data_IF_597151011359
#
_entry.id   IF_597151011359
#
_cell.length_a   1.000
_cell.length_b   1.000
_cell.length_c   1.000
_cell.angle_alpha   90.00
_cell.angle_beta   90.00
_cell.angle_gamma   90.00
#
_symmetry.space_group_name_H-M   'P 1'
#
loop_
_entity.id
_entity.type
_entity.pdbx_description
1 polymer ?
#
# COMPACT_ATOMS: atom_id res chain seq x y z
N UNK A 1 2.54 -14.29 -17.90
CA UNK A 1 3.41 -13.05 -17.83
C UNK A 1 4.61 -13.24 -17.35
N UNK A 2 6.12 -12.96 -17.62
CA UNK A 2 7.12 -13.41 -16.93
C UNK A 2 6.94 -12.09 -15.74
N UNK A 3 6.95 -11.92 -14.30
CA UNK A 3 7.07 -11.06 -13.75
C UNK A 3 8.27 -10.13 -13.95
N UNK A 4 8.48 -8.43 -13.74
CA UNK A 4 9.26 -7.41 -13.66
C UNK A 4 9.99 -7.30 -12.28
N UNK A 5 10.90 -7.52 -12.04
CA UNK A 5 11.68 -7.14 -11.06
C UNK A 5 12.43 -6.08 -11.17
N UNK A 6 12.31 -5.08 -9.69
CA UNK A 6 13.27 -4.03 -9.75
C UNK A 6 14.45 -4.07 -8.94
N UNK A 7 15.60 -3.36 -9.54
CA UNK A 7 16.93 -3.34 -8.51
C UNK A 7 17.18 -1.86 -8.63
N UNK A 8 17.17 -1.25 -7.01
CA UNK A 8 18.23 0.07 -6.74
C UNK A 8 19.50 0.07 -6.95
N UNK A 9 20.00 0.65 -7.95
CA UNK A 9 21.14 1.07 -8.50
C UNK A 9 21.99 2.60 -8.29
N UNK A 10 23.15 2.25 -7.72
CA UNK A 10 23.74 3.53 -7.49
C UNK A 10 24.08 3.71 -8.90
N UNK A 11 24.79 5.25 -9.77
CA UNK A 11 25.01 5.08 -10.93
C UNK A 11 25.66 6.51 -11.03
N UNK A 12 27.13 6.19 -11.60
CA UNK A 12 27.50 7.71 -11.53
C UNK A 12 26.82 8.61 -12.71
N UNK A 13 25.79 8.56 -13.04
CA UNK A 13 25.78 9.49 -13.96
C UNK A 13 24.10 10.05 -13.65
N UNK A 14 23.97 9.39 -12.71
CA UNK A 14 22.95 9.89 -11.53
C UNK A 14 23.35 10.46 -10.41
N UNK A 15 22.64 11.91 -9.55
CA UNK A 15 22.83 12.37 -8.12
C UNK A 15 22.28 11.62 -7.22
N UNK A 16 21.20 10.80 -7.28
CA UNK A 16 20.09 10.15 -6.87
C UNK A 16 20.19 8.47 -7.14
N UNK A 17 19.30 7.20 -6.37
CA UNK A 17 19.60 6.11 -6.89
C UNK A 17 18.37 6.04 -8.07
N UNK A 18 18.91 4.84 -9.22
CA UNK A 18 18.30 4.80 -10.26
C UNK A 18 17.44 3.23 -9.84
N UNK A 19 15.98 3.21 -10.21
CA UNK A 19 15.26 1.67 -10.17
C UNK A 19 15.71 1.39 -11.76
N UNK A 20 16.04 0.19 -11.83
CA UNK A 20 16.66 -0.56 -12.70
C UNK A 20 14.97 -1.90 -12.66
N UNK A 21 14.37 -2.16 -13.99
CA UNK A 21 13.48 -2.77 -14.10
C UNK A 21 14.23 -3.90 -15.33
N UNK A 22 13.78 -5.21 -14.58
CA UNK A 22 14.41 -6.15 -15.29
C UNK A 22 13.42 -7.62 -15.87
N UNK A 23 13.01 -8.42 -16.76
CA UNK A 23 11.87 -9.32 -16.79
C UNK A 23 13.11 -10.64 -17.36
N UNK A 24 13.10 -11.58 -16.14
CA UNK A 24 13.75 -12.66 -16.02
C UNK A 24 15.11 -11.71 -15.76
N UNK A 25 16.20 -12.09 -16.62
CA UNK A 25 17.56 -11.50 -16.98
C UNK A 25 17.59 -10.39 -18.01
N UNK A 26 16.46 -9.79 -18.80
CA UNK A 26 17.02 -9.31 -19.30
C UNK A 26 16.12 -7.48 -18.72
N UNK A 27 17.08 -6.21 -19.20
CA UNK A 27 16.77 -5.32 -18.51
C UNK A 27 15.57 -4.23 -19.40
N UNK A 28 14.84 -4.03 -19.05
CA UNK A 28 13.35 -3.76 -19.63
C UNK A 28 13.71 -1.86 -19.19
N UNK A 29 14.32 -1.31 -18.54
CA UNK A 29 13.94 0.07 -18.19
C UNK A 29 14.62 -0.09 -16.78
N UNK A 30 14.62 1.67 -16.91
CA UNK A 30 14.73 2.01 -15.19
C UNK A 30 13.87 3.25 -15.25
N UNK A 31 14.01 3.61 -13.97
CA UNK A 31 13.06 4.98 -13.36
C UNK A 31 13.89 5.62 -12.51
N UNK A 32 14.16 6.92 -12.53
CA UNK A 32 15.24 7.90 -12.09
C UNK A 32 14.20 9.27 -12.01
N UNK A 33 15.35 9.82 -10.87
CA UNK A 33 14.56 11.29 -10.48
C UNK A 33 15.46 12.21 -11.76
N UNK A 34 15.07 13.20 -12.33
CA UNK A 34 15.28 14.21 -13.62
C UNK A 34 15.74 15.36 -12.53
N UNK A 35 15.84 15.52 -11.16
CA UNK A 35 15.94 16.75 -10.73
C UNK A 35 14.38 17.63 -10.59
N UNK A 36 13.07 17.18 -11.37
CA UNK A 36 12.14 17.67 -11.17
C UNK A 36 10.76 16.42 -11.01
N UNK A 37 10.82 15.23 -11.73
CA UNK A 37 9.91 14.18 -11.18
C UNK A 37 10.72 13.19 -11.74
N UNK A 38 10.00 12.11 -11.30
CA UNK A 38 10.65 10.76 -11.64
C UNK A 38 9.83 10.64 -12.97
N UNK A 39 11.19 9.98 -13.43
CA UNK A 39 10.95 9.42 -14.76
C UNK A 39 11.38 7.72 -15.29
N UNK A 40 10.47 7.39 -15.65
CA UNK A 40 10.49 6.13 -16.25
C UNK A 40 11.33 6.14 -17.47
N UNK A 41 12.23 5.36 -18.49
CA UNK A 41 12.56 4.82 -19.25
C UNK A 41 12.41 3.63 -19.78
N UNK A 42 11.46 3.16 -20.74
CA UNK A 42 11.36 1.63 -21.26
C UNK A 42 11.80 1.39 -22.67
N UNK A 43 12.73 0.56 -22.63
CA UNK A 43 13.25 -0.24 -23.75
C UNK A 43 12.74 -1.24 -24.43
N UNK A 44 12.30 -1.19 -26.18
CA UNK A 44 12.04 -2.42 -26.98
C UNK A 44 12.64 -3.84 -26.07
N UNK A 45 12.08 -5.12 -26.55
CA UNK A 45 13.34 -6.13 -26.36
C UNK A 45 14.11 -6.40 -27.32
N UNK A 46 15.49 -7.00 -27.05
CA UNK A 46 16.59 -7.49 -27.69
C UNK A 46 16.45 -7.18 -29.02
N UNK A 47 15.16 -7.74 -29.48
CA UNK A 47 14.73 -7.74 -31.04
C UNK A 47 14.34 -6.40 -31.64
N UNK A 48 13.65 -5.66 -30.43
CA UNK A 48 13.76 -4.04 -31.04
C UNK A 48 11.55 -3.85 -30.97
N UNK A 49 11.20 -5.19 -30.64
CA UNK A 49 9.76 -5.44 -30.79
C UNK A 49 9.38 -4.79 -29.35
N UNK A 50 7.78 -4.49 -29.47
CA UNK A 50 7.18 -3.75 -28.48
C UNK A 50 6.77 -4.80 -27.21
N UNK A 51 7.29 -4.39 -26.09
CA UNK A 51 7.24 -5.09 -24.52
C UNK A 51 5.19 -5.35 -24.33
N UNK A 52 5.20 -6.38 -24.52
CA UNK A 52 3.44 -6.68 -23.89
C UNK A 52 3.79 -7.04 -22.39
N UNK A 53 3.49 -6.23 -21.39
CA UNK A 53 3.29 -5.83 -20.03
C UNK A 53 1.92 -6.02 -19.51
N UNK A 54 1.98 -6.96 -18.28
CA UNK A 54 0.78 -6.75 -17.64
C UNK A 54 0.47 -5.40 -16.87
N UNK A 55 -0.46 -4.54 -17.33
CA UNK A 55 -0.93 -2.76 -16.59
C UNK A 55 -0.85 -2.88 -15.21
N UNK A 56 -1.60 -3.98 -14.58
CA UNK A 56 -1.77 -3.73 -13.13
C UNK A 56 -0.39 -4.03 -12.64
N UNK A 57 0.18 -4.98 -13.00
CA UNK A 57 1.69 -4.96 -12.30
C UNK A 57 2.74 -4.15 -12.37
N UNK A 58 2.43 -3.86 -14.07
CA UNK A 58 3.22 -2.68 -14.60
C UNK A 58 3.11 -1.04 -13.29
N UNK A 59 1.94 -0.43 -13.52
CA UNK A 59 1.56 0.39 -11.97
C UNK A 59 2.11 0.43 -11.03
N UNK A 60 2.27 -0.75 -9.96
CA UNK A 60 2.67 -1.45 -8.96
C UNK A 60 4.13 -1.09 -8.93
N UNK A 61 4.92 -1.59 -9.92
CA UNK A 61 6.14 -1.62 -10.26
C UNK A 61 6.88 -0.43 -9.78
N UNK A 62 5.72 1.14 -11.44
CA UNK A 62 6.26 2.15 -10.94
C UNK A 62 6.14 3.02 -9.98
N UNK A 63 5.05 2.73 -9.35
CA UNK A 63 4.86 3.57 -7.92
C UNK A 63 5.61 3.04 -6.77
N UNK A 64 6.19 1.78 -6.76
CA UNK A 64 7.45 1.60 -6.26
C UNK A 64 8.45 2.13 -6.58
N UNK A 65 9.09 2.11 -7.73
CA UNK A 65 9.72 2.84 -8.38
C UNK A 65 9.96 4.62 -8.13
N UNK A 66 9.32 5.34 -8.03
CA UNK A 66 8.81 6.44 -8.14
C UNK A 66 9.36 6.72 -6.40
N UNK A 67 8.50 5.94 -5.58
CA UNK A 67 9.10 6.04 -4.04
C UNK A 67 10.48 6.62 -4.02
N UNK A 68 10.87 5.20 -4.79
CA UNK A 68 12.59 4.99 -4.19
C UNK A 68 13.24 6.17 -5.15
N UNK A 69 13.02 6.50 -5.88
CA UNK A 69 13.68 7.72 -6.33
C UNK A 69 13.61 9.32 -6.37
N UNK A 70 12.29 9.00 -5.67
CA UNK A 70 12.12 10.70 -5.31
C UNK A 70 12.55 11.14 -4.18
N UNK A 71 13.38 12.17 -4.22
CA UNK A 71 13.86 13.04 -3.16
C UNK A 71 12.81 12.68 -1.20
N UNK A 72 13.49 12.23 -0.48
CA UNK A 72 12.71 12.50 0.25
C UNK A 72 12.25 13.15 0.82
N UNK A 73 12.81 14.54 1.01
CA UNK A 73 12.28 15.89 0.95
C UNK A 73 11.50 16.35 0.54
N UNK A 74 11.03 15.96 -0.54
CA UNK A 74 9.69 15.90 -1.16
C UNK A 74 8.14 15.57 -0.83
N UNK A 75 8.82 14.48 -0.08
CA UNK A 75 7.73 14.09 0.55
C UNK A 75 7.04 14.51 1.78
N UNK A 76 5.89 15.44 1.84
CA UNK A 76 5.52 16.23 3.00
C UNK A 76 5.62 14.89 4.08
N UNK A 77 6.16 14.70 5.04
CA UNK A 77 6.07 14.09 6.11
C UNK A 77 4.89 13.27 6.28
N UNK A 78 4.52 12.39 6.28
CA UNK A 78 3.32 11.25 6.36
C UNK A 78 3.74 10.08 6.04
N UNK A 79 5.09 9.82 5.66
CA UNK A 79 5.44 7.54 5.57
C UNK A 79 6.37 7.80 6.61
N UNK A 80 6.73 8.24 7.92
CA UNK A 80 7.64 7.80 8.71
C UNK A 80 7.07 7.04 9.67
N UNK A 81 6.64 6.00 10.00
CA UNK A 81 6.35 5.60 11.14
C UNK A 81 7.53 5.36 11.85
N UNK A 82 7.24 6.01 12.80
CA UNK A 82 7.85 6.61 14.11
C UNK A 82 8.33 5.41 15.25
N UNK A 83 9.05 5.82 16.07
CA UNK A 83 8.74 4.74 17.25
C UNK A 83 7.51 4.57 17.69
N UNK A 84 7.48 3.72 19.39
CA UNK A 84 5.84 3.33 20.06
C UNK A 84 6.08 3.78 20.96
N UNK A 85 4.97 4.66 21.17
CA UNK A 85 4.17 5.50 22.49
C UNK A 85 3.13 5.35 23.02
N UNK A 86 2.66 6.28 23.77
CA UNK A 86 1.39 6.05 24.24
C UNK A 86 0.42 6.28 24.03
N UNK A 87 -1.02 5.47 23.82
CA UNK A 87 -1.96 5.80 22.87
C UNK A 87 -2.85 6.81 23.13
N UNK A 88 -2.31 7.78 22.03
CA UNK A 88 -3.41 9.37 21.75
C UNK A 88 -4.92 9.26 21.62
N UNK A 89 -5.99 9.68 22.46
CA UNK A 89 -7.25 9.27 21.99
C UNK A 89 -7.45 10.53 20.72
N UNK A 90 -7.59 10.09 19.72
CA UNK A 90 -7.97 10.87 18.62
C UNK A 90 -9.61 11.11 19.01
N UNK A 91 -9.72 12.65 18.35
CA UNK A 91 -11.45 13.11 18.67
C UNK A 91 -11.95 12.88 17.17
N UNK A 92 -12.66 12.16 17.00
CA UNK A 92 -13.90 11.52 15.91
C UNK A 92 -14.77 12.79 15.77
N UNK A 93 -14.87 13.78 16.52
CA UNK A 93 -15.82 14.88 16.07
C UNK A 93 -16.53 15.24 14.87
N UNK A 94 -17.02 14.68 14.59
CA UNK A 94 -17.90 15.42 13.01
C UNK A 94 -17.70 14.42 12.04
N UNK A 95 -17.17 13.09 11.90
CA UNK A 95 -16.87 11.74 11.41
C UNK A 95 -17.92 11.37 10.29
N UNK A 96 -17.65 10.37 9.92
CA UNK A 96 -19.06 9.58 9.00
C UNK A 96 -19.81 8.74 10.37
N UNK A 97 -20.94 8.16 10.12
CA UNK A 97 -21.52 7.19 11.45
C UNK A 97 -20.94 5.76 10.66
N UNK A 98 -20.78 5.59 9.66
CA UNK A 98 -19.82 4.25 9.17
C UNK A 98 -18.04 4.19 9.93
N UNK A 99 -17.86 5.36 9.79
CA UNK A 99 -16.01 5.07 9.81
C UNK A 99 -16.22 5.50 11.51
N UNK A 100 -17.10 6.20 12.55
CA UNK A 100 -16.96 5.73 14.37
C UNK A 100 -17.45 4.86 14.64
N UNK A 101 -19.02 3.95 13.38
CA UNK A 101 -19.07 2.51 14.23
C UNK A 101 -18.02 1.59 13.85
N UNK A 102 -17.33 1.77 13.02
CA UNK A 102 -15.77 0.46 12.54
C UNK A 102 -14.96 1.13 13.21
N UNK A 103 -14.65 2.32 13.73
CA UNK A 103 -13.53 2.73 14.79
C UNK A 103 -13.58 2.04 16.20
N UNK A 104 -15.02 2.71 16.61
CA UNK A 104 -15.52 1.89 18.12
C UNK A 104 -15.53 0.69 18.26
N UNK A 105 -15.68 -0.06 16.91
CA UNK A 105 -15.46 -1.56 17.47
C UNK A 105 -14.80 -2.10 17.42
N UNK A 106 -13.46 -1.53 16.54
CA UNK A 106 -11.74 -2.37 15.66
C UNK A 106 -11.01 -1.36 16.44
N UNK A 107 -10.99 -0.68 17.76
CA UNK A 107 -10.14 0.32 17.98
C UNK A 107 -9.29 -0.58 19.56
N UNK A 108 -10.55 -0.92 20.26
CA UNK A 108 -10.32 -1.90 20.95
C UNK A 108 -9.42 -2.83 21.12
N UNK A 109 -9.18 -3.26 19.53
CA UNK A 109 -9.46 -4.95 18.83
C UNK A 109 -7.83 -5.16 18.26
N UNK A 110 -7.66 -3.43 18.41
CA UNK A 110 -5.62 -3.15 17.65
C UNK A 110 -5.01 -4.19 18.66
N UNK A 111 -4.33 -4.68 17.85
CA UNK A 111 -3.31 -5.78 18.75
C UNK A 111 -1.64 -4.98 18.93
N UNK A 112 -1.18 -4.36 18.59
CA UNK A 112 -0.14 -3.11 18.26
C UNK A 112 -0.56 -1.96 17.89
N UNK A 113 -0.36 -0.70 18.17
CA UNK A 113 -0.58 0.65 17.96
C UNK A 113 0.64 1.18 17.52
N UNK A 114 0.97 1.77 16.25
CA UNK A 114 2.00 3.09 16.18
C UNK A 114 1.74 4.18 17.07
N UNK A 115 3.00 5.13 17.39
CA UNK A 115 3.15 6.12 17.83
C UNK A 115 2.35 7.12 17.22
N UNK A 116 2.09 6.99 15.69
CA UNK A 116 0.57 8.12 15.49
C UNK A 116 -0.50 8.01 15.53
N UNK A 117 -0.89 6.37 15.50
CA UNK A 117 -2.08 6.10 16.28
C UNK A 117 -2.42 4.76 15.39
N UNK A 118 -1.67 4.89 14.55
CA UNK A 118 -2.10 3.22 13.42
C UNK A 118 -2.46 2.04 14.15
N UNK A 119 -3.25 1.22 13.81
CA UNK A 119 -3.50 0.02 14.63
C UNK A 119 -3.17 -1.04 13.63
N UNK A 120 -2.62 -2.18 14.37
CA UNK A 120 -2.02 -3.20 13.48
C UNK A 120 -2.94 -4.48 13.77
N UNK A 121 -3.62 -5.22 12.92
CA UNK A 121 -4.66 -6.13 14.07
C UNK A 121 -3.88 -7.54 13.05
N UNK A 122 -4.64 -8.28 14.23
CA UNK A 122 -4.01 -9.76 13.40
C UNK A 122 -4.98 -10.51 12.56
N UNK A 123 -4.40 -11.51 11.84
CA UNK A 123 -5.14 -11.78 10.91
C UNK A 123 -6.87 -12.22 10.80
N UNK A 124 -6.80 -12.76 11.96
CA UNK A 124 -8.39 -13.16 12.34
C UNK A 124 -8.83 -11.41 12.52
N UNK A 125 -8.96 -11.12 13.07
CA UNK A 125 -9.40 -9.68 13.65
C UNK A 125 -9.48 -8.68 12.28
N UNK A 126 -8.42 -8.57 11.43
CA UNK A 126 -8.57 -8.22 10.04
C UNK A 126 -9.66 -9.28 9.18
N UNK A 127 -9.60 -10.21 9.21
CA UNK A 127 -10.72 -10.84 8.33
C UNK A 127 -12.05 -9.83 8.73
N UNK A 128 -12.34 -10.30 10.03
CA UNK A 128 -13.78 -9.21 10.74
C UNK A 128 -13.67 -8.00 9.62
N UNK A 129 -12.51 -7.18 9.89
CA UNK A 129 -12.15 -6.05 9.70
C UNK A 129 -13.16 -5.49 8.34
N UNK A 130 -12.82 -6.27 7.34
CA UNK A 130 -12.81 -6.69 6.17
C UNK A 130 -14.53 -6.67 5.89
N UNK A 131 -14.91 -7.38 6.04
CA UNK A 131 -16.76 -8.11 6.51
C UNK A 131 -17.21 -6.37 6.98
N UNK A 132 -16.76 -6.24 8.10
CA UNK A 132 -17.43 -5.33 8.69
C UNK A 132 -17.46 -4.19 7.52
N UNK A 133 -16.56 -3.58 7.23
CA UNK A 133 -16.30 -2.83 5.88
C UNK A 133 -17.67 -2.73 4.65
N UNK A 134 -17.80 -4.05 4.76
CA UNK A 134 -18.38 -4.08 3.37
C UNK A 134 -19.78 -3.73 4.11
N UNK A 135 -20.46 -4.33 5.32
CA UNK A 135 -21.35 -4.09 5.41
C UNK A 135 -21.99 -2.68 6.07
N UNK A 136 -20.66 -1.34 6.12
CA UNK A 136 -21.04 -0.54 6.85
C UNK A 136 -20.83 0.08 5.21
N UNK A 137 -20.65 -0.22 3.83
CA UNK A 137 -20.73 0.85 2.57
C UNK A 137 -19.40 1.52 2.91
N UNK A 138 -18.48 0.96 3.16
CA UNK A 138 -16.58 1.41 3.43
C UNK A 138 -15.72 0.64 2.31
N UNK A 139 -14.67 1.23 1.85
CA UNK A 139 -13.82 0.43 0.94
C UNK A 139 -12.32 0.33 1.72
N UNK A 140 -11.64 -1.07 1.84
CA UNK A 140 -10.83 -1.12 2.36
C UNK A 140 -9.70 -0.74 0.74
N UNK A 141 -8.89 0.55 0.97
CA UNK A 141 -8.23 0.77 -0.44
C UNK A 141 -7.01 0.14 -0.05
N UNK A 142 -6.23 0.61 0.83
CA UNK A 142 -4.90 -0.18 1.25
C UNK A 142 -5.24 -1.32 2.03
N UNK A 143 -3.74 -2.33 2.31
CA UNK A 143 -4.27 -3.31 3.34
C UNK A 143 -2.22 -3.44 3.15
N UNK A 144 -1.46 -3.31 4.25
CA UNK A 144 -0.38 -3.86 4.43
C UNK A 144 -0.35 -5.28 5.47
N UNK A 145 0.46 -6.15 5.04
CA UNK A 145 0.80 -7.22 5.95
C UNK A 145 2.52 -7.11 6.75
N UNK A 146 2.32 -6.90 7.80
CA UNK A 146 3.78 -6.45 8.66
C UNK A 146 4.51 -7.76 9.39
N UNK A 147 5.31 -7.79 9.96
CA UNK A 147 5.94 -8.72 10.94
C UNK A 147 6.20 -7.80 12.16
N UNK A 148 5.79 -8.36 13.05
CA UNK A 148 6.15 -8.14 14.43
C UNK A 148 6.75 -8.80 15.17
N UNK A 149 8.06 -8.34 15.62
CA UNK A 149 8.50 -9.36 16.01
C UNK A 149 9.49 -8.28 17.06
N UNK A 150 9.76 -8.77 18.48
CA UNK A 150 10.43 -8.43 19.25
C UNK A 150 10.46 -6.66 19.33
N UNK A 151 9.05 -6.32 19.29
CA UNK A 151 8.61 -4.75 19.59
C UNK A 151 8.44 -3.92 18.20
N UNK A 152 9.48 -4.85 17.25
CA UNK A 152 9.16 -3.86 16.22
C UNK A 152 8.72 -4.76 15.01
N UNK A 153 7.97 -3.73 14.20
CA UNK A 153 7.52 -3.46 13.25
C UNK A 153 8.22 -3.89 11.32
N UNK A 154 7.97 -5.06 10.92
CA UNK A 154 8.81 -5.36 9.94
C UNK A 154 8.20 -5.15 8.76
N UNK A 155 8.15 -4.36 7.72
CA UNK A 155 7.62 -4.06 6.39
C UNK A 155 7.75 -5.43 5.27
N UNK A 156 6.55 -6.18 5.16
CA UNK A 156 6.98 -7.21 3.86
C UNK A 156 6.43 -6.82 2.59
N UNK A 157 7.14 -5.85 2.07
CA UNK A 157 6.54 -5.63 0.74
C UNK A 157 6.20 -6.40 -0.74
N UNK A 158 6.28 -8.12 -0.39
CA UNK A 158 5.40 -8.73 -0.37
C UNK A 158 3.60 -9.26 0.17
N UNK A 159 3.35 -8.55 0.89
CA UNK A 159 2.44 -8.62 1.34
C UNK A 159 1.33 -7.18 1.39
N UNK A 160 0.80 -6.07 0.13
CA UNK A 160 0.72 -5.06 0.44
C UNK A 160 -0.71 -4.92 -0.97
N UNK A 161 -1.40 -4.43 -0.42
CA UNK A 161 -2.60 -4.17 -1.46
C UNK A 161 -3.16 -2.69 -1.48
N UNK A 162 -3.09 -2.14 -3.14
CA UNK A 162 -3.44 -0.79 -2.68
C UNK A 162 -4.92 -0.87 -4.04
N UNK A 163 -6.14 -0.29 -4.14
CA UNK A 163 -6.84 -0.49 -4.76
C UNK A 163 -7.24 1.31 -4.85
N UNK A 164 -7.46 2.11 -5.72
CA UNK A 164 -8.21 3.60 -6.03
C UNK A 164 -9.60 3.62 -6.86
N UNK A 165 -10.36 4.39 -6.17
CA UNK A 165 -11.17 4.88 -7.24
C UNK A 165 -11.36 4.98 -9.10
N UNK A 166 -11.63 4.05 -10.04
CA UNK A 166 -11.81 4.98 -11.08
C UNK A 166 -12.85 5.91 -11.29
N UNK A 167 -12.77 7.13 -11.81
CA UNK A 167 -13.59 8.31 -12.10
C UNK A 167 -15.00 7.83 -12.56
N UNK A 168 -15.19 6.91 -13.15
CA UNK A 168 -16.60 6.53 -13.28
C UNK A 168 -17.92 5.32 -13.16
N UNK A 169 -16.72 4.82 -12.07
CA UNK A 169 -17.02 3.29 -11.03
C UNK A 169 -18.46 3.77 -10.18
N UNK A 170 -19.50 3.58 -9.81
CA UNK A 170 -20.17 3.57 -8.93
C UNK A 170 -19.48 3.47 -7.36
N UNK A 171 -20.48 3.81 -6.08
CA UNK A 171 -19.10 3.33 -5.11
C UNK A 171 -19.54 2.05 -4.70
N UNK A 172 -20.69 1.76 -4.96
CA UNK A 172 -21.42 0.58 -3.96
C UNK A 172 -20.37 -0.97 -4.80
N UNK A 173 -20.30 -0.31 -6.43
CA UNK A 173 -19.34 -1.20 -7.09
C UNK A 173 -18.08 -1.43 -6.69
N UNK A 174 -17.30 -0.48 -6.96
CA UNK A 174 -16.24 -0.20 -6.13
C UNK A 174 -15.57 -0.78 -4.83
N UNK A 175 -16.46 0.01 -3.93
CA UNK A 175 -16.59 -0.84 -2.04
C UNK A 175 -16.23 -2.36 -1.98
N UNK A 176 -17.59 -3.08 -2.55
CA UNK A 176 -17.69 -4.01 -3.03
C UNK A 176 -16.36 -4.84 -3.77
N UNK A 177 -16.10 -4.93 -4.80
CA UNK A 177 -14.58 -4.95 -5.51
C UNK A 177 -13.66 -5.03 -4.55
N UNK A 178 -13.61 -3.59 -4.18
CA UNK A 178 -12.20 -3.65 -3.28
C UNK A 178 -12.26 -3.98 -1.74
N UNK A 179 -13.42 -4.39 -1.38
CA UNK A 179 -13.53 -5.53 -0.02
C UNK A 179 -13.00 -7.01 -0.30
N UNK A 180 -13.67 -7.30 -1.63
CA UNK A 180 -13.64 -8.61 -2.02
C UNK A 180 -12.21 -8.81 -2.39
N UNK A 181 -11.71 -8.07 -2.72
CA UNK A 181 -9.89 -8.31 -3.49
C UNK A 181 -9.07 -8.47 -1.72
N UNK A 182 -9.45 -7.56 -1.11
CA UNK A 182 -8.76 -7.99 0.19
C UNK A 182 -8.99 -8.64 1.14
N UNK A 183 -10.31 -9.36 1.13
CA UNK A 183 -10.27 -10.55 1.78
C UNK A 183 -9.06 -11.57 0.60
N UNK A 184 -9.90 -11.60 -0.46
CA UNK A 184 -8.75 -12.33 -1.23
C UNK A 184 -7.21 -12.68 -1.11
N UNK A 185 -6.78 -11.36 -0.81
CA UNK A 185 -5.56 -11.35 -0.82
C UNK A 185 -5.15 -11.58 1.12
N UNK A 186 -6.06 -11.03 1.84
CA UNK A 186 -5.60 -11.69 3.17
C UNK A 186 -5.54 -13.61 3.32
N UNK A 187 -6.78 -13.87 2.66
CA UNK A 187 -6.50 -15.47 2.86
C UNK A 187 -5.23 -15.94 2.19
N UNK A 188 -4.70 -15.39 1.17
CA UNK A 188 -3.39 -15.93 1.32
C UNK A 188 -2.36 -15.13 1.98
N UNK A 189 -2.02 -14.55 3.02
CA UNK A 189 -1.03 -14.56 3.62
C UNK A 189 -0.85 -15.17 4.77
N UNK A 190 0.19 -15.44 5.35
CA UNK A 190 0.89 -16.31 6.16
C UNK A 190 1.64 -15.86 6.95
N UNK A 191 1.77 -16.18 8.38
CA UNK A 191 2.86 -15.66 9.36
C UNK A 191 2.43 -16.39 10.73
N UNK A 192 3.56 -16.03 11.11
CA UNK A 192 3.21 -16.36 13.34
C UNK A 192 2.78 -15.00 13.77
N UNK A 193 3.88 -14.31 13.09
CA UNK A 193 3.64 -12.72 13.63
C UNK A 193 3.45 -11.55 12.73
N UNK A 194 2.23 -12.31 11.46
CA UNK A 194 1.69 -11.55 10.65
C UNK A 194 0.87 -10.46 11.82
N UNK A 195 0.86 -9.27 11.04
CA UNK A 195 0.08 -7.97 11.68
C UNK A 195 -0.63 -7.46 10.01
N UNK A 196 -1.76 -6.43 10.47
CA UNK A 196 -2.43 -5.94 9.23
C UNK A 196 -2.55 -4.85 9.83
N UNK A 197 -2.38 -3.62 8.66
CA UNK A 197 -3.09 -2.21 8.88
C UNK A 197 -3.90 -2.06 7.57
N UNK A 198 -4.54 -1.04 7.76
CA UNK A 198 -5.73 -0.58 6.75
C UNK A 198 -5.69 0.35 6.86
N UNK A 199 -5.65 1.41 5.34
CA UNK A 199 -6.35 2.25 4.66
C UNK A 199 -7.64 2.17 4.18
N UNK A 200 -8.83 2.91 4.73
CA UNK A 200 -10.03 2.88 4.27
C UNK A 200 -10.84 4.28 3.81
N UNK A 201 -11.62 3.97 2.69
CA UNK A 201 -11.63 5.21 2.44
C UNK A 201 -13.46 5.02 2.75
N UNK A 202 -14.14 6.12 2.89
CA UNK A 202 -15.75 6.30 2.44
C UNK A 202 -16.20 6.88 0.79
N UNK A 203 -17.39 6.83 0.95
CA UNK A 203 -17.70 7.49 -0.29
C UNK A 203 -17.75 8.94 -0.61
N UNK A 204 -17.39 9.67 0.50
CA UNK A 204 -17.37 10.88 0.12
C UNK A 204 -16.05 11.03 -0.21
N UNK A 205 -15.65 10.12 -0.32
CA UNK A 205 -13.70 9.75 -0.86
C UNK A 205 -12.48 10.09 0.35
N UNK A 206 -13.12 10.73 1.77
CA UNK A 206 -12.53 10.87 2.47
C UNK A 206 -11.48 9.80 3.24
N UNK A 207 -10.47 9.39 3.97
CA UNK A 207 -9.81 8.38 3.92
C UNK A 207 -9.23 8.51 5.33
N UNK A 208 -9.32 7.34 5.88
CA UNK A 208 -8.39 7.16 7.38
C UNK A 208 -7.35 6.15 7.49
N UNK A 209 -6.93 6.35 8.45
CA UNK A 209 -5.99 5.02 8.56
C UNK A 209 -6.26 4.44 9.84
N UNK A 210 -6.89 3.11 10.09
CA UNK A 210 -7.29 2.19 10.83
C UNK A 210 -6.77 1.21 11.90
#
# INVERSE_FOLDING_TARGET
MLPLRIVETEREDFDEPVVEIWRDSEFVGMVFWDGTAAIAQVYPDADGDALDLDLGYLLQVLELSERIVTPEDLYEDDDQVGPLGEPQTATWEGEDPATLALVEEFDPQVTHRADEGEGFFSKEVAETFIDRCAELGLAVVEMEGLDFVRGEIRQRLDLQMTTRVEKAMPWEIFSGAANTRAGELLAGWSGDNLVISFVVQEAGGDTFVA
#
